data_IF_509423819049
#
_entry.id   IF_509423819049
#
_cell.length_a   1.000
_cell.length_b   1.000
_cell.length_c   1.000
_cell.angle_alpha   90.00
_cell.angle_beta   90.00
_cell.angle_gamma   90.00
#
_symmetry.space_group_name_H-M   'P 1'
#
loop_
_entity.id
_entity.type
_entity.pdbx_description
1 polymer ?
#
# COMPACT_ATOMS: atom_id res chain seq x y z
N UNK A 1 -30.09 22.49 -18.57
CA UNK A 1 -29.95 21.51 -18.32
C UNK A 1 -29.76 20.23 -19.49
N UNK A 2 -29.69 20.34 -20.93
CA UNK A 2 -29.40 19.47 -21.58
C UNK A 2 -27.78 19.81 -21.91
N UNK A 3 -28.08 21.47 -22.80
CA UNK A 3 -26.32 22.12 -22.48
C UNK A 3 -25.13 21.93 -21.42
N UNK A 4 -25.68 21.88 -20.23
CA UNK A 4 -24.90 21.23 -18.74
C UNK A 4 -24.39 19.63 -19.15
N UNK A 5 -25.35 19.12 -19.67
CA UNK A 5 -24.85 17.81 -19.66
C UNK A 5 -23.59 17.45 -20.93
N UNK A 6 -24.05 18.40 -21.70
CA UNK A 6 -22.57 18.10 -23.05
C UNK A 6 -21.42 19.00 -22.63
N UNK A 7 -21.69 19.73 -21.89
CA UNK A 7 -20.22 20.72 -21.50
C UNK A 7 -20.02 19.61 -20.26
N UNK A 8 -20.44 19.21 -19.43
CA UNK A 8 -19.86 18.14 -18.86
C UNK A 8 -18.35 16.91 -19.41
N UNK A 9 -19.74 16.73 -20.46
CA UNK A 9 -19.33 15.27 -21.61
C UNK A 9 -18.21 15.79 -21.75
N UNK A 10 -18.17 17.07 -22.97
CA UNK A 10 -16.98 17.50 -23.11
C UNK A 10 -15.78 17.85 -22.64
N UNK A 11 -16.09 18.61 -21.69
CA UNK A 11 -15.24 19.10 -20.31
C UNK A 11 -14.01 17.62 -19.79
N UNK A 12 -15.40 16.54 -20.20
CA UNK A 12 -14.72 14.76 -19.25
C UNK A 12 -13.95 14.26 -20.25
N UNK A 13 -13.96 14.72 -21.49
CA UNK A 13 -13.27 13.87 -22.94
C UNK A 13 -12.19 15.12 -22.96
N UNK A 14 -12.24 16.01 -23.29
CA UNK A 14 -10.87 17.01 -23.20
C UNK A 14 -10.06 16.39 -21.40
N UNK A 15 -10.77 16.30 -20.69
CA UNK A 15 -9.86 16.55 -19.66
C UNK A 15 -8.99 14.95 -19.75
N UNK A 16 -9.55 13.71 -20.13
CA UNK A 16 -8.73 12.33 -20.19
C UNK A 16 -8.04 12.61 -21.09
N UNK A 17 -8.42 13.79 -22.41
CA UNK A 17 -7.08 13.26 -23.39
C UNK A 17 -6.09 14.42 -21.98
N UNK A 18 -6.00 15.39 -21.87
CA UNK A 18 -5.15 16.33 -20.89
C UNK A 18 -4.51 15.41 -20.27
N UNK A 19 -5.10 14.59 -19.43
CA UNK A 19 -3.73 13.48 -18.09
C UNK A 19 -3.32 12.27 -19.33
N UNK A 20 -3.91 12.14 -20.08
CA UNK A 20 -3.15 11.00 -21.00
C UNK A 20 -2.18 11.91 -21.80
N UNK A 21 -2.14 12.80 -22.69
CA UNK A 21 -1.15 13.15 -23.28
C UNK A 21 -0.45 13.82 -21.91
N UNK A 22 -0.39 14.44 -21.01
CA UNK A 22 0.72 14.77 -20.05
C UNK A 22 1.64 13.29 -19.09
N UNK A 23 0.64 12.15 -19.05
CA UNK A 23 1.45 11.15 -19.20
C UNK A 23 2.17 10.47 -20.33
N UNK A 24 1.25 10.32 -21.42
CA UNK A 24 2.56 9.76 -22.33
C UNK A 24 3.93 10.42 -22.73
N UNK A 25 3.20 11.70 -22.74
CA UNK A 25 4.54 13.04 -22.51
C UNK A 25 6.05 12.36 -22.02
N UNK A 26 5.80 12.03 -20.65
CA UNK A 26 6.36 11.99 -19.96
C UNK A 26 6.92 10.41 -19.83
N UNK A 27 6.16 9.40 -20.08
CA UNK A 27 6.75 7.97 -20.21
C UNK A 27 6.39 7.49 -21.36
N UNK A 28 7.01 7.96 -22.16
CA UNK A 28 7.14 7.19 -23.50
C UNK A 28 7.09 5.76 -24.14
N UNK A 29 7.67 5.00 -23.06
CA UNK A 29 7.65 3.33 -22.51
C UNK A 29 6.40 2.58 -23.08
N UNK A 30 5.71 2.86 -22.62
CA UNK A 30 3.98 2.93 -22.57
C UNK A 30 3.58 2.44 -23.43
N UNK A 31 2.83 2.27 -24.16
CA UNK A 31 1.86 2.33 -25.51
C UNK A 31 0.41 1.98 -24.93
N UNK A 32 -0.78 2.85 -26.11
CA UNK A 32 -1.85 3.13 -25.38
C UNK A 32 -2.58 2.17 -24.63
N UNK A 33 -2.00 0.91 -25.14
CA UNK A 33 -3.06 -0.24 -24.91
C UNK A 33 -2.91 -0.39 -23.53
N UNK A 34 -2.27 -0.54 -22.77
CA UNK A 34 -0.99 -1.12 -21.18
C UNK A 34 -1.72 0.05 -20.72
N UNK A 35 -1.88 1.44 -21.03
CA UNK A 35 -2.63 2.60 -19.93
C UNK A 35 -4.05 2.72 -20.03
N UNK A 36 -4.33 1.90 -21.54
CA UNK A 36 -5.90 1.99 -20.82
C UNK A 36 -6.71 0.96 -20.31
N UNK A 37 -5.49 -0.21 -19.62
CA UNK A 37 -5.99 -1.28 -18.84
C UNK A 37 -5.57 -0.95 -17.42
N UNK A 38 -5.06 0.27 -16.91
CA UNK A 38 -5.02 0.33 -15.69
C UNK A 38 -6.03 1.60 -15.69
N UNK A 39 -6.21 2.63 -16.53
CA UNK A 39 -6.70 3.59 -16.35
C UNK A 39 -8.38 4.05 -17.02
N UNK A 40 -9.14 3.10 -16.22
CA UNK A 40 -10.65 3.63 -16.91
C UNK A 40 -11.02 4.23 -16.80
N UNK A 41 -11.97 5.48 -17.62
CA UNK A 41 -12.68 6.46 -17.41
C UNK A 41 -13.00 7.25 -16.03
N UNK A 42 -12.76 6.47 -15.13
CA UNK A 42 -13.38 6.93 -13.66
C UNK A 42 -12.57 6.98 -13.04
N UNK A 43 -10.88 5.94 -13.04
CA UNK A 43 -9.73 6.44 -12.46
C UNK A 43 -8.72 7.62 -13.13
N UNK A 44 -8.48 7.62 -14.18
CA UNK A 44 -8.74 9.08 -14.91
C UNK A 44 -8.92 10.36 -14.10
N UNK A 45 -10.59 10.32 -14.45
CA UNK A 45 -11.20 11.70 -14.00
C UNK A 45 -10.65 11.56 -12.44
N UNK A 46 -10.29 10.57 -11.19
CA UNK A 46 -9.84 10.44 -10.11
C UNK A 46 -8.60 11.59 -9.97
N UNK A 47 -7.58 11.12 -10.73
CA UNK A 47 -6.59 11.40 -11.04
C UNK A 47 -6.58 12.92 -11.20
N UNK A 48 -7.16 13.22 -12.46
CA UNK A 48 -7.34 14.78 -12.41
C UNK A 48 -8.20 15.92 -11.15
N UNK A 49 -9.50 14.85 -10.40
CA UNK A 49 -9.38 15.89 -9.47
C UNK A 49 -8.45 16.51 -8.64
N UNK A 50 -7.31 14.89 -8.82
CA UNK A 50 -6.19 15.10 -7.17
C UNK A 50 -5.47 16.00 -8.25
N UNK A 51 -5.25 16.32 -9.23
CA UNK A 51 -4.06 17.42 -10.17
C UNK A 51 -5.27 18.95 -10.01
N UNK A 52 -6.16 19.01 -9.96
CA UNK A 52 -6.91 20.11 -9.73
C UNK A 52 -6.81 20.77 -8.53
N UNK A 53 -6.59 19.99 -7.58
CA UNK A 53 -6.25 19.97 -5.98
C UNK A 53 -5.08 20.59 -5.38
N UNK A 54 -4.50 20.15 -6.55
CA UNK A 54 -3.00 20.40 -6.49
C UNK A 54 -2.24 19.25 -5.20
N UNK A 55 -3.08 18.10 -5.04
CA UNK A 55 -1.88 17.13 -4.14
C UNK A 55 -1.65 16.15 -5.03
N UNK A 56 -1.24 15.90 -6.82
CA UNK A 56 -0.15 15.83 -7.29
C UNK A 56 0.23 17.04 -8.41
N UNK A 57 1.02 17.72 -8.43
CA UNK A 57 0.76 18.24 -9.94
C UNK A 57 1.88 17.54 -11.06
N UNK A 58 2.79 16.76 -10.95
CA UNK A 58 3.22 15.51 -11.91
C UNK A 58 3.18 14.46 -12.03
N UNK A 59 2.83 13.40 -12.72
CA UNK A 59 2.40 12.04 -13.06
C UNK A 59 3.56 11.49 -13.65
N UNK A 60 4.15 10.58 -13.31
CA UNK A 60 5.51 9.64 -14.25
C UNK A 60 5.06 8.70 -14.24
N UNK A 61 5.77 7.97 -14.79
CA UNK A 61 6.02 5.82 -15.52
C UNK A 61 5.58 4.99 -14.01
N UNK A 62 5.30 4.22 -14.23
CA UNK A 62 4.69 2.54 -13.12
C UNK A 62 6.31 2.71 -12.77
N UNK A 63 6.51 2.57 -11.38
CA UNK A 63 7.02 1.97 -10.26
C UNK A 63 7.44 0.34 -10.35
N UNK A 64 5.90 -0.01 -9.79
CA UNK A 64 5.62 -1.62 -10.07
C UNK A 64 4.82 -1.97 -10.20
N UNK A 65 4.11 -3.19 -10.72
CA UNK A 65 3.02 -3.24 -11.22
C UNK A 65 2.64 -4.84 -10.53
N UNK A 66 2.06 -4.67 -9.34
CA UNK A 66 1.35 -6.14 -9.23
C UNK A 66 0.32 -7.13 -9.45
N UNK A 67 -0.85 -7.55 -8.67
CA UNK A 67 -1.65 -8.35 -9.69
C UNK A 67 -3.10 -7.68 -9.25
N UNK A 68 -3.08 -6.88 -8.02
CA UNK A 68 -4.12 -6.28 -7.55
C UNK A 68 -4.47 -4.58 -8.05
N UNK A 69 -3.14 -4.17 -8.12
CA UNK A 69 -2.58 -2.36 -8.14
C UNK A 69 -1.33 -2.19 -8.70
N UNK A 70 -0.95 -1.24 -9.46
CA UNK A 70 0.14 -0.95 -10.03
C UNK A 70 0.42 0.40 -9.36
N UNK A 71 1.76 0.94 -9.01
CA UNK A 71 2.35 1.76 -8.53
C UNK A 71 2.72 2.42 -9.29
N UNK A 72 2.85 3.93 -9.49
CA UNK A 72 3.38 5.15 -10.40
C UNK A 72 4.17 6.12 -9.42
N UNK A 73 4.76 6.71 -10.16
CA UNK A 73 5.75 7.69 -9.16
C UNK A 73 5.27 9.05 -9.54
N UNK A 74 5.06 10.64 -8.90
CA UNK A 74 4.18 11.45 -9.46
C UNK A 74 5.23 12.14 -7.96
N UNK A 75 4.96 13.36 -8.59
CA UNK A 75 5.42 14.90 -7.58
C UNK A 75 4.16 15.64 -6.85
N UNK A 76 4.40 16.58 -5.97
CA UNK A 76 3.38 17.29 -5.26
C UNK A 76 3.89 18.61 -5.91
N UNK A 77 3.25 19.58 -5.71
CA UNK A 77 3.31 21.21 -6.16
C UNK A 77 4.27 22.00 -5.13
N UNK A 78 4.78 21.16 -4.18
CA UNK A 78 5.96 21.71 -3.75
C UNK A 78 7.23 20.71 -4.31
N UNK A 79 7.16 19.40 -4.83
CA UNK A 79 8.06 19.13 -5.66
C UNK A 79 8.32 17.66 -4.29
N UNK A 80 7.68 16.86 -3.85
CA UNK A 80 8.00 15.83 -3.20
C UNK A 80 7.57 14.87 -3.29
N UNK A 81 8.74 13.88 -3.40
CA UNK A 81 8.22 12.50 -4.69
C UNK A 81 6.95 11.53 -3.69
N UNK A 82 6.25 11.03 -4.11
CA UNK A 82 4.84 10.44 -4.08
C UNK A 82 4.78 9.35 -5.04
N UNK A 83 4.22 8.17 -4.58
CA UNK A 83 3.87 7.24 -4.96
C UNK A 83 2.14 7.38 -5.09
N UNK A 84 1.61 6.70 -6.54
CA UNK A 84 0.13 6.59 -6.60
C UNK A 84 0.07 5.36 -7.00
N UNK A 85 -0.85 4.37 -5.50
CA UNK A 85 -1.50 3.43 -5.66
C UNK A 85 -2.73 3.30 -6.81
N UNK A 86 -2.59 2.35 -7.31
CA UNK A 86 -4.05 2.60 -8.97
C UNK A 86 -4.97 1.10 -8.11
N UNK A 87 -5.49 0.31 -7.32
CA UNK A 87 -6.30 -0.53 -7.61
C UNK A 87 -6.85 -1.49 -8.80
N UNK A 88 -6.66 -1.82 -9.22
CA UNK A 88 -7.36 -2.89 -10.66
C UNK A 88 -8.67 -2.99 -10.61
N UNK A 89 -9.54 -2.73 -11.14
CA UNK A 89 -10.66 -2.94 -10.99
C UNK A 89 -11.21 -4.04 -11.25
N UNK A 90 -10.65 -4.99 -12.60
CA UNK A 90 -11.26 -6.02 -13.19
C UNK A 90 -10.10 -7.25 -12.63
N UNK A 91 -9.27 -6.90 -11.44
CA UNK A 91 -8.92 -8.12 -11.44
C UNK A 91 -9.68 -9.61 -10.19
N UNK A 92 -9.65 -10.39 -11.06
CA UNK A 92 -10.43 -11.86 -10.01
C UNK A 92 -9.72 -11.84 -8.95
N UNK A 93 -8.53 -12.08 -8.06
CA UNK A 93 -8.12 -11.70 -6.98
C UNK A 93 -8.84 -11.51 -6.10
N UNK A 94 -9.37 -9.98 -5.88
CA UNK A 94 -9.95 -9.51 -5.11
C UNK A 94 -11.80 -9.79 -4.85
N UNK A 95 -11.92 -10.97 -5.89
CA UNK A 95 -13.30 -11.49 -6.14
C UNK A 95 -12.73 -12.54 -4.72
N UNK A 96 -11.96 -13.03 -4.58
CA UNK A 96 -11.52 -14.23 -4.03
C UNK A 96 -11.16 -13.60 -2.49
N UNK A 97 -10.53 -13.16 -2.37
CA UNK A 97 -10.28 -11.83 -0.94
C UNK A 97 -10.99 -11.35 -0.04
N UNK A 98 -12.14 -11.21 -0.86
CA UNK A 98 -13.27 -10.45 -0.18
C UNK A 98 -14.17 -11.21 1.33
N UNK A 99 -14.01 -12.21 0.94
CA UNK A 99 -14.53 -13.15 2.09
C UNK A 99 -13.73 -12.93 3.35
N UNK A 100 -12.17 -13.31 2.93
CA UNK A 100 -11.78 -13.93 3.97
C UNK A 100 -11.28 -12.60 5.14
N UNK A 101 -10.77 -11.65 4.54
CA UNK A 101 -10.44 -10.34 5.24
C UNK A 101 -11.28 -9.44 5.52
N UNK A 102 -12.38 -9.44 5.16
CA UNK A 102 -13.98 -8.25 5.16
C UNK A 102 -15.29 -9.14 6.39
N UNK A 103 -15.87 -10.08 5.97
CA UNK A 103 -16.53 -10.45 6.63
C UNK A 103 -16.24 -10.20 8.52
N UNK A 104 -15.21 -10.51 8.93
CA UNK A 104 -15.10 -10.78 10.25
C UNK A 104 -14.24 -9.17 10.70
N UNK A 105 -13.86 -8.84 10.12
CA UNK A 105 -13.31 -7.31 10.53
C UNK A 105 -14.58 -6.45 10.78
N UNK A 106 -15.04 -6.15 12.68
CA UNK A 106 -15.89 -5.24 13.13
C UNK A 106 -15.88 -4.06 12.73
N UNK A 107 -14.96 -3.17 11.76
CA UNK A 107 -14.55 -2.10 11.28
C UNK A 107 -16.04 -1.54 10.49
N UNK A 108 -15.99 -3.19 9.41
CA UNK A 108 -17.09 -2.63 8.30
C UNK A 108 -18.28 -3.53 8.92
N UNK A 109 -19.38 -2.79 8.89
CA UNK A 109 -20.75 -2.94 8.99
C UNK A 109 -21.51 -3.66 7.84
N UNK A 110 -20.74 -3.42 6.43
CA UNK A 110 -21.61 -4.00 5.34
C UNK A 110 -20.22 -4.21 4.21
N UNK A 111 -19.82 -5.20 3.74
CA UNK A 111 -19.02 -5.62 2.51
C UNK A 111 -20.26 -4.97 1.06
N UNK A 112 -19.56 -4.20 0.67
CA UNK A 112 -20.47 -3.74 -1.51
C UNK A 112 -20.45 -5.26 -1.83
N UNK A 113 -21.61 -5.43 -2.73
CA UNK A 113 -21.92 -6.48 -3.32
C UNK A 113 -20.99 -6.31 -4.73
N UNK A 114 -21.29 -4.94 -5.32
CA UNK A 114 -20.29 -4.93 -6.45
C UNK A 114 -18.64 -4.34 -6.54
N UNK A 115 -18.21 -5.18 -7.16
CA UNK A 115 -16.50 -5.29 -6.91
C UNK A 115 -16.39 -3.82 -6.83
N UNK A 116 -16.45 -3.04 -7.83
CA UNK A 116 -16.18 -1.50 -7.70
C UNK A 116 -15.81 -0.69 -6.55
N UNK A 117 -17.32 -1.03 -5.86
CA UNK A 117 -17.11 -0.42 -4.54
C UNK A 117 -16.67 -1.37 -3.53
N UNK A 118 -16.53 -2.46 -3.54
CA UNK A 118 -15.23 -2.89 -2.61
C UNK A 118 -13.73 -2.71 -3.04
N UNK A 119 -13.34 -2.66 -4.21
CA UNK A 119 -12.31 -2.24 -4.54
C UNK A 119 -11.90 -0.71 -3.58
N UNK A 120 -12.94 0.43 -3.60
CA UNK A 120 -12.91 1.69 -2.74
C UNK A 120 -12.97 1.32 -1.77
N UNK A 121 -13.70 0.28 -0.96
CA UNK A 121 -13.50 0.07 0.21
C UNK A 121 -11.84 -0.23 0.68
N UNK A 122 -11.25 -1.00 -0.06
CA UNK A 122 -10.25 -1.91 -0.40
C UNK A 122 -9.23 -0.52 0.12
N UNK A 123 -8.56 0.57 -0.57
CA UNK A 123 -8.17 1.94 -1.08
C UNK A 123 -8.24 2.46 -0.02
N UNK A 124 -9.94 2.31 0.58
CA UNK A 124 -9.32 3.41 1.95
C UNK A 124 -9.01 2.63 3.50
N UNK A 125 -9.52 1.10 2.99
CA UNK A 125 -9.16 0.75 4.21
C UNK A 125 -7.54 0.52 4.31
N UNK A 126 -6.56 0.61 3.21
CA UNK A 126 -5.28 0.64 3.27
C UNK A 126 -4.84 2.13 3.68
N UNK A 127 -5.39 2.88 3.44
CA UNK A 127 -5.20 4.40 3.55
C UNK A 127 -5.30 4.31 5.38
N UNK A 128 -6.42 4.12 6.45
CA UNK A 128 -6.37 4.47 6.90
C UNK A 128 -4.92 3.35 8.05
N UNK A 129 -5.60 1.92 7.53
CA UNK A 129 -4.53 1.39 8.44
C UNK A 129 -2.84 2.50 8.21
N UNK A 130 -2.48 2.27 7.13
CA UNK A 130 -1.21 3.59 7.11
C UNK A 130 -0.86 4.66 7.94
N UNK A 131 -2.70 5.62 8.22
CA UNK A 131 -2.79 6.41 8.91
C UNK A 131 -2.75 6.29 10.43
N UNK A 132 -3.14 5.11 10.75
CA UNK A 132 -2.93 4.26 12.09
C UNK A 132 -1.48 4.21 12.54
N UNK A 133 -0.94 2.87 11.46
CA UNK A 133 0.51 2.90 11.60
C UNK A 133 1.63 4.15 11.67
N UNK A 134 1.37 5.07 10.79
CA UNK A 134 2.09 6.32 10.85
C UNK A 134 2.09 6.75 12.16
N UNK A 135 0.52 7.38 12.72
CA UNK A 135 0.63 8.25 13.85
C UNK A 135 1.31 8.06 14.56
N UNK A 136 1.25 6.19 15.53
CA UNK A 136 2.36 5.86 16.12
C UNK A 136 3.57 5.83 15.44
N UNK A 137 4.13 6.25 15.09
CA UNK A 137 5.37 6.49 14.67
C UNK A 137 5.95 5.07 14.11
N UNK A 138 5.33 4.30 12.80
CA UNK A 138 6.02 3.41 12.58
C UNK A 138 6.20 3.44 11.32
N UNK A 139 7.60 3.16 10.53
CA UNK A 139 7.86 3.89 9.21
C UNK A 139 7.00 2.77 8.27
N UNK A 140 5.75 3.92 7.52
CA UNK A 140 5.26 3.11 6.23
C UNK A 140 5.30 4.57 5.57
N UNK A 141 4.39 4.45 4.43
CA UNK A 141 4.41 5.23 3.50
C UNK A 141 3.43 6.67 3.90
N UNK A 142 3.79 7.60 4.23
CA UNK A 142 3.23 8.79 4.62
C UNK A 142 1.80 8.93 3.58
N UNK A 143 0.64 8.62 4.46
CA UNK A 143 -0.76 8.53 4.21
C UNK A 143 -0.80 10.15 3.37
N UNK A 144 -1.05 10.41 2.36
CA UNK A 144 -1.38 12.12 1.77
C UNK A 144 -2.64 11.99 1.19
N UNK A 145 -3.36 11.07 0.55
CA UNK A 145 -4.68 11.29 0.00
C UNK A 145 -5.45 9.69 -0.40
N UNK A 146 -6.84 9.69 -0.46
CA UNK A 146 -7.32 8.63 -0.98
C UNK A 146 -8.91 8.68 -1.71
N UNK A 147 -8.72 8.21 -2.86
CA UNK A 147 -9.82 8.49 -3.73
C UNK A 147 -10.66 7.44 -4.94
N UNK A 148 -11.66 7.12 -4.47
CA UNK A 148 -11.96 5.63 -5.03
C UNK A 148 -11.09 4.73 -5.29
N UNK A 149 -10.70 4.64 -6.12
CA UNK A 149 -9.12 3.27 -6.66
C UNK A 149 -7.89 3.85 -6.40
N UNK A 150 -7.68 5.22 -5.94
CA UNK A 150 -6.73 5.63 -5.76
C UNK A 150 -5.95 6.35 -4.27
N UNK A 151 -4.91 5.28 -4.28
CA UNK A 151 -3.94 5.87 -2.85
C UNK A 151 -3.17 6.61 -3.54
N UNK A 152 -3.04 7.97 -2.64
CA UNK A 152 -1.62 8.33 -2.77
C UNK A 152 -1.12 8.87 -1.67
N UNK A 153 0.68 7.98 -1.47
CA UNK A 153 1.33 7.97 -0.35
C UNK A 153 2.39 8.81 -0.22
N UNK A 154 3.57 9.04 0.35
CA UNK A 154 4.93 9.15 0.06
C UNK A 154 5.67 8.22 -0.49
N UNK A 155 6.40 8.38 -1.85
CA UNK A 155 7.31 7.46 -2.20
C UNK A 155 8.62 7.08 -1.41
N UNK A 156 8.85 5.90 -1.41
CA UNK A 156 10.04 5.19 -0.53
C UNK A 156 10.97 5.41 -1.66
N UNK A 157 11.26 6.21 -1.93
CA UNK A 157 12.63 5.93 -2.95
C UNK A 157 13.15 7.21 -3.18
N UNK A 158 13.83 7.89 -4.11
CA UNK A 158 14.59 9.03 -4.56
C UNK A 158 15.01 8.79 -5.61
N UNK A 159 14.99 10.21 -6.46
CA UNK A 159 14.89 10.85 -8.15
C UNK A 159 14.44 9.66 -9.14
N UNK A 160 12.89 9.31 -8.28
CA UNK A 160 12.14 8.32 -9.24
C UNK A 160 12.26 7.09 -9.34
N UNK A 161 13.61 6.32 -8.48
CA UNK A 161 13.84 5.05 -8.02
C UNK A 161 13.05 4.85 -6.78
N UNK A 162 12.53 3.55 -6.86
CA UNK A 162 12.35 2.96 -5.67
C UNK A 162 13.29 2.58 -4.47
N UNK A 163 13.33 2.28 -3.63
CA UNK A 163 14.05 1.27 -2.66
C UNK A 163 13.60 -0.23 -2.89
N UNK A 164 15.16 -1.22 -3.12
CA UNK A 164 14.76 -2.32 -3.41
C UNK A 164 13.54 -2.83 -1.79
N UNK A 165 13.19 -4.00 -1.90
CA UNK A 165 12.66 -4.76 -1.31
C UNK A 165 13.32 -5.52 -0.42
N UNK A 166 13.08 -5.93 0.90
CA UNK A 166 14.26 -6.92 1.49
C UNK A 166 14.71 -8.23 0.63
N UNK A 167 13.74 -8.32 -0.23
CA UNK A 167 13.98 -9.67 -1.15
C UNK A 167 15.17 -9.77 -2.09
N UNK A 168 14.75 -8.26 -2.20
CA UNK A 168 15.65 -7.91 -3.48
C UNK A 168 17.65 -7.57 -3.14
N UNK A 169 17.94 -7.94 -2.06
CA UNK A 169 18.89 -7.63 -1.72
C UNK A 169 19.65 -8.84 -0.80
N UNK A 170 20.83 -8.55 -0.64
CA UNK A 170 22.16 -9.46 -0.55
C UNK A 170 22.30 -8.76 1.14
N UNK A 171 22.18 -9.48 2.14
CA UNK A 171 22.63 -8.36 3.54
C UNK A 171 23.44 -9.50 4.03
N UNK A 172 24.68 -8.48 4.53
CA UNK A 172 25.68 -9.09 5.60
C UNK A 172 24.88 -9.80 6.71
N UNK A 173 25.40 -10.71 7.48
CA UNK A 173 25.44 -11.59 8.28
C UNK A 173 25.16 -10.22 9.65
N UNK A 174 25.76 -9.23 9.96
CA UNK A 174 25.65 -8.65 11.20
C UNK A 174 24.24 -7.24 10.94
N UNK A 175 24.04 -7.02 9.52
CA UNK A 175 23.31 -6.24 8.95
C UNK A 175 21.88 -6.46 9.40
N UNK A 176 21.57 -8.02 9.09
CA UNK A 176 20.44 -8.78 8.52
C UNK A 176 19.92 -9.20 10.38
N UNK A 177 20.71 -9.19 11.29
CA UNK A 177 20.38 -9.28 12.48
C UNK A 177 19.98 -7.59 12.90
N UNK A 178 20.19 -6.27 12.91
CA UNK A 178 19.74 -5.19 13.08
C UNK A 178 18.83 -5.04 11.98
N UNK A 179 18.31 -5.68 10.98
CA UNK A 179 16.85 -5.11 10.62
C UNK A 179 16.22 -6.20 11.05
N UNK A 180 16.60 -8.04 11.49
CA UNK A 180 15.46 -8.38 11.99
C UNK A 180 14.86 -7.63 13.23
N UNK A 181 15.67 -7.30 14.35
CA UNK A 181 15.68 -6.83 15.63
C UNK A 181 14.72 -5.22 14.92
N UNK A 182 14.76 -4.89 13.69
CA UNK A 182 13.91 -3.86 13.99
C UNK A 182 12.41 -4.00 13.48
N UNK A 183 12.66 -5.63 12.86
CA UNK A 183 11.82 -5.91 12.09
C UNK A 183 10.49 -6.22 13.33
N UNK A 184 11.00 -7.34 14.38
CA UNK A 184 10.13 -7.29 15.62
C UNK A 184 9.80 -6.07 16.39
N UNK A 185 10.61 -5.38 16.43
CA UNK A 185 10.14 -3.64 17.33
C UNK A 185 8.76 -3.36 16.87
N UNK A 186 8.88 -3.50 15.40
CA UNK A 186 7.47 -2.72 14.34
C UNK A 186 6.63 -3.81 14.63
N UNK A 187 7.09 -4.80 14.48
CA UNK A 187 5.35 -5.86 14.78
C UNK A 187 5.23 -5.51 16.07
N UNK A 188 5.83 -5.91 17.10
CA UNK A 188 5.20 -4.93 18.91
C UNK A 188 4.48 -4.11 18.56
N UNK A 189 5.46 -2.82 18.16
CA UNK A 189 4.37 -1.86 18.06
C UNK A 189 3.17 -1.29 17.22
N UNK A 190 3.15 -2.37 16.02
CA UNK A 190 1.95 -2.25 15.56
C UNK A 190 0.65 -2.78 16.17
N UNK A 191 1.41 -3.98 16.89
CA UNK A 191 0.30 -4.94 18.05
C UNK A 191 -0.17 -3.70 19.00
N UNK A 192 0.63 -3.54 19.68
CA UNK A 192 0.38 -2.85 20.90
C UNK A 192 0.07 -1.28 20.86
N UNK A 193 0.95 -0.67 20.00
CA UNK A 193 0.35 0.53 19.95
C UNK A 193 -0.93 1.08 18.91
N UNK A 194 -0.40 0.53 17.56
CA UNK A 194 -1.72 0.53 16.57
C UNK A 194 -2.70 -0.38 16.72
N UNK A 195 -2.38 -1.05 17.47
CA UNK A 195 -3.55 -2.04 17.59
C UNK A 195 -4.16 -2.84 16.13
N UNK A 196 -3.16 -3.11 15.59
CA UNK A 196 -2.91 -3.72 13.90
C UNK A 196 -1.96 -5.19 14.24
N UNK A 197 -2.65 -5.99 13.09
CA UNK A 197 -1.53 -6.64 12.74
C UNK A 197 -1.42 -6.74 10.93
N UNK A 198 -0.76 -6.93 10.86
CA UNK A 198 0.19 -6.31 9.05
C UNK A 198 -1.00 -7.47 8.35
N UNK A 199 -0.99 -8.93 8.72
CA UNK A 199 -1.74 -9.98 8.20
C UNK A 199 -1.39 -10.14 7.20
N UNK A 200 0.00 -9.74 6.39
CA UNK A 200 0.12 -10.37 5.17
C UNK A 200 2.00 -9.95 5.54
N UNK A 201 3.00 -9.96 6.43
CA UNK A 201 4.23 -9.71 6.49
C UNK A 201 4.99 -10.91 5.61
N UNK A 202 5.99 -10.37 5.15
CA UNK A 202 6.96 -10.77 4.94
C UNK A 202 8.05 -10.12 3.73
N UNK A 203 8.92 -10.94 3.21
CA UNK A 203 10.29 -9.62 2.65
C UNK A 203 10.37 -8.93 1.30
N UNK A 204 8.64 -9.61 0.81
CA UNK A 204 8.30 -8.70 -0.47
C UNK A 204 7.65 -7.34 0.45
N UNK A 205 6.76 -7.28 1.36
CA UNK A 205 6.18 -6.23 1.92
C UNK A 205 7.14 -5.05 2.95
N UNK A 206 8.51 -5.76 2.98
CA UNK A 206 9.70 -4.40 3.76
C UNK A 206 10.28 -4.09 2.67
N UNK A 207 10.46 -2.47 2.44
CA UNK A 207 11.09 -1.84 1.90
C UNK A 207 12.56 -1.46 2.73
N UNK A 208 13.96 -2.04 2.39
CA UNK A 208 14.77 -1.12 3.06
C UNK A 208 15.56 0.21 2.32
N UNK A 209 15.52 1.51 2.90
CA UNK A 209 15.74 2.45 2.59
C UNK A 209 17.59 2.41 2.68
N UNK A 210 18.28 3.17 1.77
CA UNK A 210 19.96 3.93 1.91
C UNK A 210 20.38 3.73 3.42
N UNK A 211 19.34 4.43 4.08
CA UNK A 211 19.75 4.35 5.54
C UNK A 211 19.52 3.56 6.51
N UNK A 212 19.37 2.47 6.39
CA UNK A 212 19.19 1.30 6.93
C UNK A 212 17.86 1.31 7.45
N UNK A 213 16.95 2.48 7.01
CA UNK A 213 15.59 2.31 7.89
C UNK A 213 14.53 1.08 7.01
N UNK A 214 13.79 0.59 7.88
CA UNK A 214 12.66 -0.36 6.87
C UNK A 214 11.47 0.03 6.82
N UNK A 215 10.80 0.06 6.19
CA UNK A 215 9.38 0.51 6.29
C UNK A 215 8.26 -0.74 5.88
N UNK A 216 7.25 -0.93 6.38
CA UNK A 216 6.34 -1.75 6.17
C UNK A 216 5.36 -0.99 5.34
N UNK A 217 4.77 -1.73 3.69
CA UNK A 217 4.10 -1.42 2.90
C UNK A 217 2.70 -2.41 2.84
N UNK A 218 1.79 -2.27 2.18
CA UNK A 218 0.64 -2.84 1.48
C UNK A 218 -0.28 -3.44 3.23
N UNK A 219 -0.58 -2.69 3.71
CA UNK A 219 -1.11 -2.77 4.63
C UNK A 219 -2.82 -2.66 4.30
N UNK A 220 -3.18 -2.95 3.33
CA UNK A 220 -4.21 -3.37 2.79
C UNK A 220 -4.71 -4.37 3.46
N UNK A 221 -4.35 -5.58 3.81
CA UNK A 221 -5.05 -6.80 4.43
C UNK A 221 -4.90 -6.81 5.88
N UNK A 222 -4.30 -5.39 6.66
CA UNK A 222 -3.73 -5.31 7.82
C UNK A 222 -5.21 -5.49 8.74
N UNK A 223 -6.03 -6.16 9.71
CA UNK A 223 -6.74 -6.42 10.75
C UNK A 223 -6.39 -5.99 11.90
N UNK A 224 -7.37 -5.58 13.13
CA UNK A 224 -7.69 -5.11 14.25
C UNK A 224 -7.25 -5.85 14.92
N UNK A 225 -6.63 -6.06 16.13
CA UNK A 225 -6.20 -7.17 17.09
C UNK A 225 -7.57 -7.69 17.97
N UNK A 226 -8.51 -7.19 17.63
CA UNK A 226 -9.58 -7.89 17.87
C UNK A 226 -10.56 -8.82 16.77
N UNK A 227 -10.32 -8.94 15.61
CA UNK A 227 -10.13 -9.74 14.79
C UNK A 227 -10.24 -11.54 15.55
N UNK A 228 -11.57 -12.03 15.04
CA UNK A 228 -11.47 -13.26 15.52
C UNK A 228 -10.89 -14.32 15.77
N UNK A 229 -9.86 -14.21 14.12
CA UNK A 229 -8.31 -15.08 13.51
C UNK A 229 -7.31 -14.13 13.73
N UNK A 230 -7.44 -13.01 14.88
CA UNK A 230 -6.09 -12.20 15.03
C UNK A 230 -4.76 -13.33 15.35
N UNK A 231 -4.62 -14.00 16.30
CA UNK A 231 -3.32 -15.13 16.53
C UNK A 231 -3.30 -15.65 15.57
N UNK A 232 -4.04 -16.14 15.15
CA UNK A 232 -3.04 -16.71 13.71
C UNK A 232 -2.88 -15.69 12.74
N UNK A 233 -3.30 -14.66 12.26
CA UNK A 233 -2.69 -13.74 11.60
C UNK A 233 -1.13 -13.26 11.86
N UNK A 234 -0.91 -13.20 13.59
CA UNK A 234 0.03 -12.58 13.95
C UNK A 234 1.02 -14.02 13.61
N UNK A 235 0.94 -15.36 14.19
CA UNK A 235 1.64 -16.26 13.87
C UNK A 235 2.19 -16.40 12.60
N UNK A 236 0.74 -16.33 11.56
CA UNK A 236 1.55 -16.32 10.23
C UNK A 236 2.88 -15.14 9.89
N UNK A 237 2.45 -13.95 10.49
CA UNK A 237 3.69 -12.97 9.56
C UNK A 237 5.30 -13.07 10.74
N UNK A 238 4.48 -13.88 11.81
CA UNK A 238 5.74 -13.94 12.51
C UNK A 238 6.75 -14.99 11.83
N UNK A 239 5.95 -16.21 11.53
CA UNK A 239 6.35 -17.10 11.00
C UNK A 239 7.27 -17.19 9.97
N UNK A 240 6.78 -16.02 8.50
CA UNK A 240 7.10 -15.97 7.48
C UNK A 240 8.59 -15.13 7.61
N UNK A 241 8.19 -14.24 8.31
CA UNK A 241 9.40 -13.33 8.73
C UNK A 241 10.64 -14.59 9.48
N UNK A 242 10.43 -14.65 10.46
CA UNK A 242 11.35 -15.85 10.93
C UNK A 242 12.28 -16.90 9.77
N UNK A 243 10.86 -17.19 8.87
CA UNK A 243 11.63 -18.20 7.74
C UNK A 243 12.00 -17.89 6.93
N UNK A 244 12.42 -16.23 6.20
CA UNK A 244 13.21 -15.62 5.82
C UNK A 244 14.47 -15.27 6.55
N UNK A 245 14.34 -14.88 8.00
CA UNK A 245 15.88 -14.92 8.19
C UNK A 245 16.53 -15.93 8.23
N UNK A 246 15.96 -17.47 8.57
CA UNK A 246 16.57 -18.56 9.23
C UNK A 246 16.92 -18.89 7.53
N UNK A 247 16.53 -18.46 6.79
CA UNK A 247 16.65 -19.27 4.94
C UNK A 247 18.32 -18.46 4.96
N UNK A 248 18.27 -17.32 4.94
CA UNK A 248 19.78 -16.53 5.15
C UNK A 248 20.96 -16.31 5.90
N UNK A 249 21.04 -17.56 7.30
CA UNK A 249 21.49 -17.74 7.90
C UNK A 249 21.35 -17.01 9.23
N UNK A 250 20.45 -16.45 9.46
CA UNK A 250 20.44 -15.28 11.00
C UNK A 250 19.34 -16.84 11.54
N UNK A 251 19.38 -16.66 12.80
CA UNK A 251 18.90 -18.24 13.88
C UNK A 251 18.13 -16.78 14.68
N UNK A 252 16.52 -17.18 14.32
CA UNK A 252 15.57 -16.45 14.65
C UNK A 252 15.28 -16.55 16.19
N UNK A 253 14.13 -15.47 16.69
CA UNK A 253 14.03 -16.28 18.30
C UNK A 253 12.70 -17.33 17.79
N UNK A 254 12.68 -18.27 18.31
CA UNK A 254 11.61 -18.83 18.78
C UNK A 254 9.52 -18.32 18.58
N UNK A 255 9.20 -19.01 17.37
CA UNK A 255 7.79 -18.16 17.24
C UNK A 255 7.02 -18.03 18.11
N UNK A 256 6.63 -19.06 19.19
CA UNK A 256 5.79 -19.09 20.54
C UNK A 256 6.21 -18.27 21.40
N UNK A 257 7.63 -18.22 21.26
CA UNK A 257 7.98 -16.66 22.42
C UNK A 257 8.07 -15.67 21.90
N UNK A 258 8.27 -15.69 20.62
CA UNK A 258 8.13 -13.93 20.07
C UNK A 258 6.47 -13.74 20.32
N UNK A 259 5.52 -14.28 19.96
CA UNK A 259 4.60 -14.54 19.88
C UNK A 259 3.47 -13.94 21.63
N UNK A 260 4.04 -15.02 22.36
CA UNK A 260 4.18 -14.49 23.90
C UNK A 260 4.27 -12.77 24.29
N UNK A 261 6.06 -12.39 23.88
CA UNK A 261 6.23 -10.96 24.14
C UNK A 261 5.73 -9.91 23.23
N UNK A 262 5.35 -10.05 22.50
CA UNK A 262 4.21 -9.51 21.81
C UNK A 262 2.86 -9.15 22.39
N UNK A 263 2.26 -10.58 22.89
CA UNK A 263 0.81 -10.33 23.39
C UNK A 263 0.71 -9.93 25.04
N UNK A 264 2.45 -9.76 25.38
CA UNK A 264 2.18 -9.50 26.93
C UNK A 264 2.05 -7.72 27.05
N UNK A 265 0.77 -7.87 27.48
CA UNK A 265 0.54 -6.42 28.09
C UNK A 265 1.77 -6.00 28.59
N UNK A 266 2.59 -4.77 28.23
CA UNK A 266 3.52 -4.22 29.48
C UNK A 266 2.46 -3.56 29.94
N UNK A 267 2.47 -4.21 31.64
CA UNK A 267 1.93 -3.28 32.89
C UNK A 267 3.25 -2.58 33.36
N UNK A 268 2.99 -1.25 32.37
CA UNK A 268 3.86 -0.13 32.88
C UNK A 268 2.34 1.41 32.71
#
# INVERSE_FOLDING_TARGET
MREDKILKKLMRREYISDVRHRFLEKDKSLDESAFEEVFDKLTLFTIYELMNKGIIDDFYGVVSAGKESRIYNAKSKEGEELAVKIYLVNNAEFRRSRNVYVLNDPRFRRVPNQLREFIYLWARREFTNLQTAYRVGIPVPKPVFVSRNVLVMGFLGKNGERYPLLREIEIEPEKALIIYEKIIKYIDKLYKNAKLIHGDLSEYNIVVADTDEIYFIDLSQAIHISHPMANEFLKRDIKNVNRYFLSIGIEPIDDETLISMIMEENHE
#
